data_IF_176114534769
#
_entry.id   IF_176114534769
#
_cell.length_a   1.000
_cell.length_b   1.000
_cell.length_c   1.000
_cell.angle_alpha   90.00
_cell.angle_beta   90.00
_cell.angle_gamma   90.00
#
_symmetry.space_group_name_H-M   'P 1'
#
loop_
_entity.id
_entity.type
_entity.pdbx_description
1 polymer ?
#
# COMPACT_ATOMS: atom_id res chain seq x y z
N UNK A 1 -27.25 14.50 0.74
CA UNK A 1 -26.61 13.88 2.20
C UNK A 1 -25.85 14.51 3.14
N UNK A 2 -25.88 16.35 3.46
CA UNK A 2 -24.67 16.78 4.18
C UNK A 2 -24.08 15.55 5.50
N UNK A 3 -23.15 15.11 5.72
CA UNK A 3 -22.44 14.77 6.53
C UNK A 3 -22.30 15.69 7.81
N UNK A 4 -22.24 15.01 8.91
CA UNK A 4 -21.85 15.95 10.32
C UNK A 4 -20.63 16.32 10.44
N UNK A 5 -20.29 17.43 10.37
CA UNK A 5 -19.18 17.91 10.70
C UNK A 5 -18.33 17.12 11.51
N UNK A 6 -17.06 16.64 11.00
CA UNK A 6 -16.29 15.51 11.79
C UNK A 6 -16.74 14.18 11.60
N UNK A 7 -17.56 13.61 10.72
CA UNK A 7 -17.85 12.64 10.55
C UNK A 7 -16.95 12.53 8.29
N UNK A 8 -15.93 12.02 8.44
CA UNK A 8 -15.60 11.86 7.33
C UNK A 8 -16.12 10.90 6.55
N UNK A 9 -16.47 11.14 5.37
CA UNK A 9 -17.21 10.30 4.03
C UNK A 9 -16.70 8.86 4.07
N UNK A 10 -17.42 7.50 3.84
CA UNK A 10 -16.92 6.24 3.94
C UNK A 10 -16.13 6.50 2.83
N UNK A 11 -15.75 7.01 1.89
CA UNK A 11 -15.14 7.24 0.37
C UNK A 11 -14.09 7.62 0.66
N UNK A 12 -13.64 8.89 1.63
CA UNK A 12 -12.49 9.73 2.08
C UNK A 12 -12.22 8.80 2.97
N UNK A 13 -11.95 7.82 3.83
CA UNK A 13 -11.80 7.12 4.88
C UNK A 13 -9.74 6.96 4.36
N UNK A 14 -9.90 6.17 3.04
CA UNK A 14 -8.44 6.23 2.30
C UNK A 14 -7.59 7.44 2.28
N UNK A 15 -8.09 8.32 1.91
CA UNK A 15 -7.33 9.59 1.76
C UNK A 15 -7.13 10.40 3.15
N UNK A 16 -7.54 10.32 4.37
CA UNK A 16 -7.76 10.45 5.81
C UNK A 16 -7.38 9.74 6.65
N UNK A 17 -6.70 8.45 5.84
CA UNK A 17 -6.24 7.01 6.86
C UNK A 17 -4.74 7.82 7.79
N UNK A 18 -4.93 7.44 9.02
CA UNK A 18 -3.46 8.38 9.49
C UNK A 18 -2.07 7.39 8.98
N UNK A 19 -1.22 8.39 9.15
CA UNK A 19 0.63 7.83 8.45
C UNK A 19 0.86 6.94 9.61
N UNK A 20 0.05 6.22 10.29
CA UNK A 20 0.94 5.34 10.99
C UNK A 20 0.29 3.68 10.53
N UNK A 21 -1.00 4.29 9.72
CA UNK A 21 -2.00 2.57 9.33
C UNK A 21 -1.30 2.64 8.17
N UNK A 22 -1.08 3.56 7.62
CA UNK A 22 -0.42 3.51 5.95
C UNK A 22 1.32 3.39 6.10
N UNK A 23 1.71 3.78 7.23
CA UNK A 23 3.31 2.97 6.85
C UNK A 23 3.18 1.46 7.36
N UNK A 24 2.19 1.07 8.34
CA UNK A 24 1.85 -0.47 9.16
C UNK A 24 1.48 -1.29 7.45
N UNK A 25 0.59 -0.79 6.59
CA UNK A 25 0.08 -1.64 6.03
C UNK A 25 1.37 -1.55 4.57
N UNK A 26 1.97 -0.62 4.61
CA UNK A 26 2.91 -0.79 3.84
C UNK A 26 3.62 -2.41 4.24
N UNK A 27 4.50 -1.92 5.43
CA UNK A 27 5.56 -3.23 5.80
C UNK A 27 4.89 -4.60 5.63
N UNK A 28 3.17 -4.59 5.77
CA UNK A 28 2.52 -5.75 5.56
C UNK A 28 2.29 -5.99 4.33
N UNK A 29 2.23 -5.40 2.86
CA UNK A 29 2.17 -4.94 1.76
C UNK A 29 3.65 -6.03 1.17
N UNK A 30 4.68 -5.55 1.84
CA UNK A 30 6.00 -6.29 1.55
C UNK A 30 5.80 -6.74 1.88
N UNK A 31 5.92 -7.56 3.25
CA UNK A 31 5.62 -9.06 3.67
C UNK A 31 4.95 -10.03 3.23
N UNK A 32 3.92 -9.86 2.75
CA UNK A 32 2.88 -10.44 1.82
C UNK A 32 3.60 -10.26 0.02
N UNK A 33 3.77 -9.48 -0.23
CA UNK A 33 4.31 -9.52 -1.37
C UNK A 33 5.22 -10.32 -1.31
N UNK A 34 6.11 -10.24 -1.00
CA UNK A 34 7.70 -11.33 -1.04
C UNK A 34 6.92 -12.83 -0.80
N UNK A 35 5.95 -12.92 0.18
CA UNK A 35 5.88 -14.41 0.09
C UNK A 35 4.71 -14.84 -0.50
N UNK A 36 3.91 -14.04 -1.36
CA UNK A 36 3.37 -14.43 -2.87
C UNK A 36 4.08 -14.56 -3.87
N UNK A 37 5.31 -13.82 -3.65
CA UNK A 37 6.41 -14.16 -5.04
C UNK A 37 7.44 -15.14 -4.77
N UNK A 38 7.53 -15.86 -3.95
CA UNK A 38 8.57 -17.14 -3.09
C UNK A 38 7.48 -18.26 -3.60
N UNK A 39 5.87 -17.97 -3.11
CA UNK A 39 5.26 -19.16 -3.50
C UNK A 39 4.87 -19.77 -4.77
N UNK A 40 4.75 -17.91 -5.32
CA UNK A 40 4.37 -18.37 -6.70
C UNK A 40 5.89 -18.75 -7.82
N UNK A 41 6.89 -18.50 -7.06
CA UNK A 41 7.97 -19.10 -7.86
C UNK A 41 8.19 -20.72 -7.63
N UNK A 42 7.64 -21.01 -6.77
CA UNK A 42 7.39 -22.52 -6.63
C UNK A 42 6.21 -23.50 -7.20
N UNK A 43 5.11 -22.31 -7.26
CA UNK A 43 4.29 -23.18 -7.84
C UNK A 43 4.47 -23.01 -9.68
N UNK A 44 5.27 -22.27 -10.30
CA UNK A 44 5.46 -21.78 -11.79
C UNK A 44 4.57 -20.93 -12.22
N UNK A 45 4.05 -20.39 -11.08
CA UNK A 45 2.55 -19.51 -11.36
C UNK A 45 3.29 -18.13 -12.01
N UNK A 46 3.58 -18.06 -13.00
CA UNK A 46 4.13 -16.66 -13.84
C UNK A 46 3.02 -15.31 -13.52
N UNK A 47 1.83 -15.79 -13.26
CA UNK A 47 0.53 -14.54 -12.85
C UNK A 47 1.14 -14.04 -11.36
N UNK A 48 1.58 -14.97 -10.59
CA UNK A 48 1.25 -14.91 -9.18
C UNK A 48 2.83 -14.23 -8.53
N UNK A 49 4.03 -14.55 -9.33
CA UNK A 49 5.30 -13.89 -8.94
C UNK A 49 5.31 -12.41 -9.36
N UNK A 50 4.78 -12.09 -10.83
CA UNK A 50 5.26 -11.13 -11.37
C UNK A 50 3.95 -9.86 -10.43
N UNK A 51 2.58 -10.69 -10.01
CA UNK A 51 2.00 -9.79 -8.75
C UNK A 51 2.36 -9.64 -7.52
N UNK A 52 3.24 -10.53 -7.25
CA UNK A 52 4.06 -10.21 -5.76
C UNK A 52 5.06 -9.38 -6.21
N UNK A 53 5.58 -9.08 -6.91
CA UNK A 53 6.86 -8.03 -7.38
C UNK A 53 6.28 -6.83 -7.43
N UNK A 54 5.56 -6.92 -8.11
CA UNK A 54 4.49 -5.52 -8.27
C UNK A 54 3.89 -4.93 -6.63
N UNK A 55 3.46 -5.78 -5.84
CA UNK A 55 2.51 -5.41 -4.61
C UNK A 55 4.27 -4.81 -3.76
N UNK A 56 5.19 -5.31 -3.57
CA UNK A 56 6.37 -5.20 -3.10
C UNK A 56 6.82 -3.93 -3.34
N UNK A 57 6.71 -3.68 -4.99
CA UNK A 57 7.34 -2.33 -5.60
C UNK A 57 6.36 -1.15 -4.56
N UNK A 58 4.86 -1.21 -5.18
CA UNK A 58 4.08 -0.49 -4.29
C UNK A 58 3.83 -0.08 -2.65
N UNK A 59 4.25 -1.42 -2.14
CA UNK A 59 4.84 -1.28 -0.80
C UNK A 59 5.29 -0.43 -0.33
N UNK A 60 7.01 -0.62 -0.59
CA UNK A 60 8.33 0.07 -0.55
C UNK A 60 8.04 1.41 -1.01
N UNK A 61 7.36 1.84 -2.18
CA UNK A 61 6.96 3.22 -2.49
C UNK A 61 6.09 4.40 -1.46
N UNK A 62 4.81 3.49 -1.38
CA UNK A 62 4.70 4.38 -0.32
C UNK A 62 5.16 4.10 1.54
N UNK A 63 5.95 3.09 1.58
CA UNK A 63 6.83 3.16 3.27
C UNK A 63 8.03 4.55 2.57
N UNK A 64 8.41 4.74 2.18
CA UNK A 64 9.81 5.50 1.84
C UNK A 64 8.89 6.77 1.00
N UNK A 65 7.52 6.75 0.44
CA UNK A 65 6.89 8.31 0.20
C UNK A 65 6.89 8.95 1.53
N UNK A 66 6.39 8.23 2.97
CA UNK A 66 5.58 8.41 4.25
C UNK A 66 7.07 8.81 5.04
N UNK A 67 7.87 7.76 5.01
CA UNK A 67 9.57 8.12 5.73
C UNK A 67 10.41 8.81 5.01
N UNK A 68 10.42 9.56 3.78
CA UNK A 68 11.01 10.33 3.42
C UNK A 68 10.78 11.37 3.27
N UNK A 69 9.38 11.58 2.96
CA UNK A 69 8.99 12.56 2.38
C UNK A 69 8.69 12.80 0.98
N UNK A 70 9.40 11.67 0.11
CA UNK A 70 9.78 11.67 -1.20
C UNK A 70 8.73 11.78 -1.81
N UNK A 71 8.15 12.92 -2.62
CA UNK A 71 7.28 13.04 -3.34
C UNK A 71 7.28 12.73 -4.52
N UNK A 72 7.56 11.77 -5.22
CA UNK A 72 7.66 11.76 -7.09
C UNK A 72 6.76 12.06 -7.73
N UNK A 73 5.61 11.73 -7.26
CA UNK A 73 4.03 12.52 -8.18
C UNK A 73 3.86 13.40 -6.95
N UNK A 74 3.42 14.20 -7.26
CA UNK A 74 3.13 15.75 -6.23
C UNK A 74 1.80 15.05 -5.31
N UNK A 75 2.17 16.19 -4.08
CA UNK A 75 1.30 15.93 -3.07
C UNK A 75 -0.45 15.95 -3.39
N UNK A 76 -0.14 14.76 -2.53
CA UNK A 76 -1.83 14.32 -2.16
C UNK A 76 -2.00 14.45 -0.63
#
# INVERSE_FOLDING_TARGET
>A
MRYKEGEIPPEMMAVNASNDMLLLTSVLGVLIGIALTIMGRKGKQMWMYVWGIGLVICSIYLGVSIGFGWNLFGKF
#
